data_IF_593719242614
#
_entry.id   IF_593719242614
#
_cell.length_a   1.000
_cell.length_b   1.000
_cell.length_c   1.000
_cell.angle_alpha   90.00
_cell.angle_beta   90.00
_cell.angle_gamma   90.00
#
_symmetry.space_group_name_H-M   'P 1'
#
loop_
_entity.id
_entity.type
_entity.pdbx_description
1 polymer ?
#
# COMPACT_ATOMS: atom_id res chain seq x y z
N UNK A 1 -8.46 -22.37 -9.33
CA UNK A 1 -7.98 -21.82 -10.82
C UNK A 1 -6.34 -21.34 -10.34
N UNK A 2 -5.37 -21.93 -11.36
CA UNK A 2 -4.19 -21.50 -11.36
C UNK A 2 -3.55 -20.21 -11.53
N UNK A 3 -3.33 -19.41 -10.47
CA UNK A 3 -3.22 -18.07 -10.58
C UNK A 3 -2.13 -17.96 -11.02
N UNK A 4 -0.94 -17.08 -12.08
CA UNK A 4 0.03 -17.48 -12.11
C UNK A 4 0.72 -16.79 -10.84
N UNK A 5 2.63 -16.88 -10.73
CA UNK A 5 3.06 -16.35 -9.82
C UNK A 5 3.31 -15.16 -10.48
N UNK A 6 3.00 -14.15 -9.26
CA UNK A 6 3.44 -12.68 -9.73
C UNK A 6 4.76 -12.58 -9.57
N UNK A 7 5.29 -11.32 -10.44
CA UNK A 7 6.50 -10.74 -10.56
C UNK A 7 7.00 -10.71 -9.07
N UNK A 8 8.49 -10.73 -9.47
CA UNK A 8 9.14 -10.54 -7.79
C UNK A 8 10.50 -9.44 -8.27
N UNK A 9 10.33 -9.02 -7.31
CA UNK A 9 11.84 -7.96 -6.85
C UNK A 9 12.41 -8.64 -5.93
N UNK A 10 13.81 -8.72 -5.84
CA UNK A 10 14.64 -8.94 -4.55
C UNK A 10 15.13 -7.28 -3.94
N UNK A 11 14.92 -7.09 -2.74
CA UNK A 11 15.91 -6.10 -2.09
C UNK A 11 16.65 -6.40 -0.96
N UNK A 12 17.38 -5.80 -0.47
CA UNK A 12 18.12 -5.70 0.39
C UNK A 12 18.19 -5.06 2.08
N UNK A 13 18.12 -5.53 3.00
CA UNK A 13 17.32 -3.98 4.10
C UNK A 13 18.24 -4.26 4.73
N UNK A 14 19.36 -3.83 5.79
CA UNK A 14 20.59 -3.69 6.79
C UNK A 14 19.55 -4.08 8.36
N UNK A 15 20.48 -5.16 8.98
CA UNK A 15 20.02 -5.72 10.46
C UNK A 15 21.12 -5.33 11.24
N UNK A 16 20.75 -5.22 12.19
CA UNK A 16 21.55 -4.79 13.50
C UNK A 16 21.76 -6.42 13.92
N UNK A 17 23.59 -7.01 13.48
CA UNK A 17 23.97 -8.28 14.34
C UNK A 17 24.09 -9.55 13.13
N UNK A 18 25.18 -9.72 13.03
CA UNK A 18 25.11 -11.48 12.92
C UNK A 18 25.09 -12.09 14.06
N UNK A 19 23.95 -13.08 13.77
CA UNK A 19 22.98 -14.40 14.98
C UNK A 19 21.95 -13.63 15.38
N UNK A 20 20.82 -13.27 14.97
CA UNK A 20 19.77 -13.56 15.22
C UNK A 20 19.45 -15.04 14.77
N UNK A 21 19.77 -16.06 15.55
CA UNK A 21 19.08 -17.31 15.29
C UNK A 21 18.04 -17.65 15.12
N UNK A 22 17.16 -18.32 13.71
CA UNK A 22 16.20 -19.16 13.59
C UNK A 22 15.03 -18.00 13.66
N UNK A 23 14.77 -16.83 14.44
CA UNK A 23 13.69 -15.94 15.12
C UNK A 23 13.77 -14.91 14.11
N UNK A 24 12.46 -15.09 13.52
CA UNK A 24 12.07 -14.23 12.29
C UNK A 24 12.33 -12.42 12.72
N UNK A 25 13.08 -11.44 12.50
CA UNK A 25 13.51 -10.35 12.62
C UNK A 25 13.14 -9.75 11.43
N UNK A 26 11.82 -9.12 11.62
CA UNK A 26 11.13 -8.29 11.04
C UNK A 26 11.31 -6.73 11.25
N UNK A 27 12.08 -6.45 11.54
CA UNK A 27 13.08 -5.50 12.41
C UNK A 27 13.81 -5.15 11.30
N UNK A 28 14.09 -4.09 10.83
CA UNK A 28 15.37 -3.51 9.84
C UNK A 28 15.80 -1.89 10.28
N UNK A 29 16.84 -1.44 9.80
CA UNK A 29 17.50 -0.20 10.33
C UNK A 29 17.80 0.74 9.23
N UNK A 30 17.22 1.52 9.03
CA UNK A 30 17.68 2.96 7.85
C UNK A 30 18.26 3.93 8.59
N UNK A 31 19.12 4.34 7.97
CA UNK A 31 19.92 5.78 8.41
C UNK A 31 19.70 6.95 7.97
N UNK A 32 18.95 7.85 8.40
CA UNK A 32 18.72 9.18 8.17
C UNK A 32 19.75 10.28 8.70
N UNK A 33 19.59 11.06 8.75
CA UNK A 33 21.01 12.49 8.79
C UNK A 33 21.67 11.50 9.62
N UNK A 34 22.62 10.63 9.51
CA UNK A 34 23.84 10.06 10.40
C UNK A 34 23.00 8.78 11.94
N UNK A 35 21.53 8.96 12.14
CA UNK A 35 21.21 8.84 13.23
C UNK A 35 20.62 7.20 12.51
N UNK A 36 20.54 6.34 12.86
CA UNK A 36 20.03 4.47 12.65
C UNK A 36 18.49 4.57 13.43
N UNK A 37 17.49 3.84 12.42
CA UNK A 37 16.21 4.04 13.30
C UNK A 37 16.14 2.74 12.48
N UNK A 38 15.14 1.79 14.02
CA UNK A 38 14.89 0.86 13.61
C UNK A 38 12.95 0.92 12.82
N UNK A 39 13.08 -0.12 11.77
CA UNK A 39 11.74 0.27 10.56
C UNK A 39 11.31 -1.11 10.49
N UNK A 40 10.03 -1.81 9.92
CA UNK A 40 9.23 -2.32 9.83
C UNK A 40 9.85 -3.08 7.98
N UNK A 41 9.48 -4.03 7.52
CA UNK A 41 9.84 -4.46 6.43
C UNK A 41 9.75 -3.48 5.30
N UNK A 42 7.91 -2.96 5.33
CA UNK A 42 7.62 -1.97 4.56
C UNK A 42 8.11 -0.84 4.55
N UNK A 43 8.69 -0.28 5.56
CA UNK A 43 9.58 0.62 5.19
C UNK A 43 10.83 0.94 4.66
N UNK A 44 12.06 -0.06 4.92
CA UNK A 44 12.47 -0.52 3.63
C UNK A 44 12.69 -0.91 2.11
N UNK A 45 11.29 -1.59 1.92
CA UNK A 45 10.43 -1.05 0.59
C UNK A 45 9.72 0.30 0.19
N UNK A 46 9.15 1.02 0.71
CA UNK A 46 9.11 2.23 0.35
C UNK A 46 10.40 3.39 0.40
N UNK A 47 11.35 3.11 0.89
CA UNK A 47 12.71 3.45 0.78
C UNK A 47 13.29 3.29 -0.56
N UNK A 48 13.19 1.81 -0.81
CA UNK A 48 13.76 1.55 -1.76
C UNK A 48 13.12 2.17 -3.49
N UNK A 49 11.33 2.31 -3.24
CA UNK A 49 10.61 3.02 -4.17
C UNK A 49 11.03 4.75 -4.63
N UNK A 50 10.36 5.20 -3.91
CA UNK A 50 10.96 6.30 -3.33
C UNK A 50 12.34 7.07 -4.01
N UNK A 51 13.54 6.17 -4.10
CA UNK A 51 15.18 6.05 -4.36
C UNK A 51 15.25 5.73 -5.71
N UNK A 52 14.17 4.87 -6.46
CA UNK A 52 13.67 4.26 -7.53
C UNK A 52 12.62 4.82 -8.64
N UNK A 53 13.03 6.26 -8.64
CA UNK A 53 11.57 7.07 -9.60
C UNK A 53 10.09 6.67 -9.44
N UNK A 54 9.52 6.51 -7.66
CA UNK A 54 8.35 6.65 -7.64
C UNK A 54 8.75 8.34 -6.57
N UNK A 55 7.68 9.07 -6.56
CA UNK A 55 8.10 10.33 -5.46
C UNK A 55 6.89 9.99 -4.29
N UNK A 56 6.05 9.43 -4.03
CA UNK A 56 5.36 9.21 -3.10
C UNK A 56 5.07 7.96 -3.00
N UNK A 57 4.36 7.52 -1.82
CA UNK A 57 3.67 5.80 -1.57
C UNK A 57 3.58 5.82 0.08
N UNK A 58 2.20 4.90 0.02
CA UNK A 58 2.18 4.94 1.89
C UNK A 58 2.18 3.17 1.90
N UNK A 59 2.50 2.94 2.97
CA UNK A 59 2.06 1.71 3.85
C UNK A 59 0.86 1.60 4.48
N UNK A 60 0.09 1.23 3.67
CA UNK A 60 -1.48 1.03 4.09
C UNK A 60 -2.71 0.55 3.56
N UNK A 61 -2.33 -1.16 3.30
CA UNK A 61 -2.99 -1.87 2.47
C UNK A 61 -4.07 -1.80 1.52
N UNK A 62 -5.42 -2.15 2.02
CA UNK A 62 -6.24 -1.76 1.10
C UNK A 62 -7.22 -0.21 1.88
N UNK A 63 -6.62 0.51 3.05
CA UNK A 63 -7.22 1.46 2.96
C UNK A 63 -7.08 2.50 2.47
N UNK A 64 -5.70 2.86 1.89
CA UNK A 64 -5.81 3.48 0.60
C UNK A 64 -6.61 3.58 -0.95
N UNK A 65 -7.63 1.90 -1.07
CA UNK A 65 -8.18 1.68 -1.86
C UNK A 65 -9.97 2.29 -1.53
N UNK A 66 -9.96 1.94 -0.24
CA UNK A 66 -11.45 1.87 0.42
C UNK A 66 -11.51 3.46 0.47
N UNK A 67 -10.58 4.06 1.16
CA UNK A 67 -10.49 5.85 1.12
C UNK A 67 -10.83 6.51 -0.06
N UNK A 68 -10.50 5.87 -1.00
CA UNK A 68 -10.70 6.24 -2.69
C UNK A 68 -11.98 6.06 -3.29
N UNK A 69 -12.15 4.72 -2.63
CA UNK A 69 -13.54 3.66 -3.37
C UNK A 69 -15.01 4.95 -2.46
N UNK A 70 -14.39 4.83 -1.13
CA UNK A 70 -15.45 5.58 -0.09
C UNK A 70 -15.52 7.19 -0.55
N UNK A 71 -14.52 8.13 -0.99
CA UNK A 71 -14.76 9.31 -1.31
C UNK A 71 -15.29 9.38 -3.34
N UNK A 72 -15.10 8.69 -3.73
CA UNK A 72 -15.36 8.66 -5.02
C UNK A 72 -16.90 7.92 -5.47
N UNK A 73 -17.55 7.09 -4.96
CA UNK A 73 -18.52 6.65 -4.34
C UNK A 73 -19.26 7.19 -3.88
N UNK A 74 -18.88 8.20 -2.78
CA UNK A 74 -19.81 8.52 -1.28
C UNK A 74 -21.20 8.85 -2.25
N UNK A 75 -21.24 9.76 -2.54
CA UNK A 75 -22.92 9.86 -3.03
C UNK A 75 -23.69 8.25 -3.36
N UNK A 76 -23.30 7.74 -3.65
CA UNK A 76 -23.89 6.20 -3.86
C UNK A 76 -23.86 5.48 -3.00
N UNK A 77 -22.84 5.43 -1.97
CA UNK A 77 -22.89 4.15 -1.11
C UNK A 77 -23.77 5.27 0.38
N UNK A 78 -23.51 6.23 0.08
CA UNK A 78 -24.43 6.79 1.17
C UNK A 78 -25.77 7.82 0.74
N UNK A 79 -26.31 6.95 -0.62
CA UNK A 79 -27.48 7.59 -1.35
C UNK A 79 -28.86 7.63 0.04
N UNK A 80 -28.99 8.37 0.52
CA UNK A 80 -29.64 8.79 1.67
C UNK A 80 -31.71 7.95 0.76
N UNK A 81 -31.60 8.23 -0.40
CA UNK A 81 -32.72 8.15 -1.34
C UNK A 81 -32.76 6.05 -1.06
N UNK A 82 -31.78 5.59 -0.87
CA UNK A 82 -31.97 3.94 -0.69
C UNK A 82 -33.19 3.86 0.56
N UNK A 83 -33.98 3.53 0.34
CA UNK A 83 -35.34 2.64 1.24
C UNK A 83 -34.55 1.44 2.63
N UNK A 84 -34.60 1.87 3.96
CA UNK A 84 -34.12 0.97 4.75
C UNK A 84 -32.95 1.21 4.83
N UNK A 85 -31.62 1.95 4.49
CA UNK A 85 -29.95 2.22 4.85
C UNK A 85 -30.37 3.00 5.71
N UNK A 86 -30.88 4.23 5.24
CA UNK A 86 -30.68 5.28 6.31
C UNK A 86 -31.39 6.08 7.22
N UNK A 87 -31.38 6.66 8.56
CA UNK A 87 -32.23 6.99 9.71
C UNK A 87 -32.28 8.68 9.81
N UNK A 88 -31.18 8.95 9.41
CA UNK A 88 -31.30 10.52 9.33
C UNK A 88 -30.50 11.12 7.90
N UNK A 89 -30.46 12.49 7.90
CA UNK A 89 -29.64 13.34 6.35
C UNK A 89 -28.93 13.91 7.12
N UNK A 90 -27.24 14.28 6.25
CA UNK A 90 -26.83 15.44 5.45
C UNK A 90 -25.38 15.06 5.05
N UNK A 91 -25.02 15.05 3.75
CA UNK A 91 -23.34 15.10 3.51
C UNK A 91 -22.92 16.03 2.07
N UNK A 92 -21.89 16.52 2.33
CA UNK A 92 -20.87 16.60 1.23
C UNK A 92 -19.47 16.24 1.49
N UNK A 93 -19.00 15.10 0.64
CA UNK A 93 -17.51 14.34 1.08
C UNK A 93 -16.23 14.49 1.51
N UNK A 94 -15.76 15.03 1.14
CA UNK A 94 -14.17 15.04 1.86
C UNK A 94 -14.47 16.31 3.04
N UNK A 95 -14.79 17.66 2.35
CA UNK A 95 -14.66 18.50 2.98
C UNK A 95 -15.57 18.86 4.05
N UNK A 96 -16.98 18.47 3.91
CA UNK A 96 -17.38 18.32 4.74
C UNK A 96 -17.53 16.91 6.13
N UNK A 97 -16.76 15.97 5.30
CA UNK A 97 -16.69 14.72 6.27
C UNK A 97 -15.33 14.37 6.70
N UNK A 98 -14.40 15.10 6.30
CA UNK A 98 -12.90 15.17 6.94
C UNK A 98 -13.03 15.11 8.53
N UNK A 99 -12.33 14.01 8.87
CA UNK A 99 -12.62 13.41 10.58
C UNK A 99 -13.50 12.32 10.73
N UNK A 100 -14.77 12.15 10.13
CA UNK A 100 -15.97 11.78 10.45
C UNK A 100 -14.87 10.21 10.23
N UNK A 101 -15.65 9.24 11.58
CA UNK A 101 -15.55 7.74 10.92
C UNK A 101 -16.22 6.94 10.24
N UNK A 102 -16.32 6.46 9.03
CA UNK A 102 -16.85 4.96 8.58
C UNK A 102 -16.54 3.95 8.14
N UNK A 103 -16.29 3.33 7.89
CA UNK A 103 -15.87 2.08 7.60
C UNK A 103 -14.79 1.34 6.25
N UNK A 104 -14.94 2.55 5.88
CA UNK A 104 -14.50 2.65 4.39
C UNK A 104 -13.45 3.64 3.99
N UNK A 105 -13.18 4.94 4.96
CA UNK A 105 -12.50 5.64 4.76
C UNK A 105 -12.08 5.91 5.74
N UNK A 106 -10.33 6.00 5.78
CA UNK A 106 -9.35 5.98 6.47
C UNK A 106 -8.68 7.76 6.37
N UNK A 107 -9.27 8.57 6.69
CA UNK A 107 -7.96 9.90 6.82
C UNK A 107 -7.17 9.87 7.21
N UNK A 108 -6.09 9.35 8.15
CA UNK A 108 -4.89 9.08 8.16
C UNK A 108 -4.32 8.43 6.90
N UNK A 109 -4.72 8.13 6.25
CA UNK A 109 -4.02 7.50 4.45
C UNK A 109 -3.06 8.63 3.66
N UNK A 110 -3.87 9.65 3.47
CA UNK A 110 -3.30 10.75 3.24
C UNK A 110 -2.83 12.23 4.09
N UNK A 111 -1.51 12.37 3.65
CA UNK A 111 -0.93 13.48 4.57
C UNK A 111 -1.54 15.02 4.42
N UNK A 112 -2.01 15.22 3.39
CA UNK A 112 -3.07 16.35 3.17
C UNK A 112 -3.87 15.91 2.06
N UNK A 113 -4.64 16.82 1.26
CA UNK A 113 -5.47 16.36 0.31
C UNK A 113 -4.79 16.90 -1.23
N UNK A 114 -4.04 17.79 -1.20
CA UNK A 114 -2.98 17.99 -2.57
C UNK A 114 -2.41 16.25 -2.62
N UNK A 115 -1.48 15.72 -1.48
CA UNK A 115 -1.19 14.05 -1.75
C UNK A 115 -3.25 13.46 -2.53
N UNK A 116 -3.96 12.99 -1.61
CA UNK A 116 -4.68 12.34 -2.77
C UNK A 116 -4.86 12.68 -3.92
N UNK A 117 -5.24 14.18 -4.31
CA UNK A 117 -4.83 14.58 -5.95
C UNK A 117 -3.90 14.02 -6.95
N UNK A 118 -2.43 13.76 -6.29
CA UNK A 118 -1.86 13.81 -6.93
C UNK A 118 -1.32 12.10 -7.13
N UNK A 119 -2.27 11.48 -6.43
CA UNK A 119 -2.38 10.02 -6.65
C UNK A 119 -3.39 9.61 -7.21
N UNK A 120 -4.51 10.68 -7.47
CA UNK A 120 -5.69 10.33 -8.14
C UNK A 120 -5.46 10.71 -9.74
N UNK A 121 -4.29 11.56 -9.92
CA UNK A 121 -3.96 11.73 -10.94
C UNK A 121 -2.99 10.67 -11.88
N UNK A 122 -2.35 9.54 -11.41
CA UNK A 122 -2.04 8.53 -11.19
C UNK A 122 -2.89 7.25 -11.70
N UNK A 123 -4.14 7.43 -11.13
CA UNK A 123 -5.00 6.65 -11.32
C UNK A 123 -5.75 6.77 -12.57
N UNK A 124 -5.50 6.02 -13.79
CA UNK A 124 -6.26 6.05 -14.94
C UNK A 124 -7.60 5.47 -14.70
N UNK A 125 -8.83 6.21 -14.96
CA UNK A 125 -10.40 5.93 -14.72
C UNK A 125 -10.93 4.67 -15.08
N UNK A 126 -10.35 4.09 -16.11
CA UNK A 126 -10.34 2.62 -16.09
C UNK A 126 -9.62 1.89 -14.99
N UNK A 127 -9.37 2.08 -14.89
CA UNK A 127 -7.95 0.90 -12.88
C UNK A 127 -9.07 1.52 -12.01
N UNK A 128 -9.32 2.53 -11.60
CA UNK A 128 -10.02 2.60 -10.39
C UNK A 128 -11.77 2.36 -10.85
N UNK A 129 -12.29 2.54 -11.93
CA UNK A 129 -13.64 1.98 -12.04
C UNK A 129 -13.56 0.33 -11.92
N UNK A 130 -12.89 -0.70 -12.48
CA UNK A 130 -12.22 -1.99 -12.17
C UNK A 130 -12.04 -2.52 -10.82
N UNK A 131 -11.66 -1.46 -10.44
CA UNK A 131 -11.18 -2.40 -8.77
C UNK A 131 -12.93 -1.98 -7.99
N UNK A 132 -13.46 -0.84 -8.20
CA UNK A 132 -14.37 -0.18 -7.70
C UNK A 132 -15.58 -1.53 -8.19
N UNK A 133 -15.44 -1.49 -9.27
CA UNK A 133 -16.91 -2.68 -9.79
C UNK A 133 -16.15 -3.89 -9.35
N UNK A 134 -14.84 -4.70 -9.13
CA UNK A 134 -14.49 -5.95 -8.08
C UNK A 134 -14.99 -5.95 -6.97
N UNK A 135 -14.74 -4.57 -6.18
CA UNK A 135 -15.16 -4.34 -4.35
C UNK A 135 -16.90 -4.62 -4.45
N UNK A 136 -17.42 -3.53 -5.20
CA UNK A 136 -19.00 -3.44 -5.17
C UNK A 136 -19.26 -4.74 -5.49
N UNK A 137 -19.43 -5.48 -6.78
CA UNK A 137 -20.01 -6.89 -7.04
C UNK A 137 -19.42 -8.20 -5.80
N UNK A 138 -18.14 -8.16 -5.04
CA UNK A 138 -18.31 -8.78 -4.10
C UNK A 138 -17.60 -8.60 -2.65
N UNK A 139 -17.94 -7.31 -1.99
CA UNK A 139 -17.31 -6.38 -0.84
C UNK A 139 -16.80 -7.33 0.24
N UNK A 140 -17.49 -8.45 0.48
CA UNK A 140 -17.14 -9.27 1.38
C UNK A 140 -15.90 -10.29 1.32
N UNK A 141 -15.69 -10.72 0.10
CA UNK A 141 -14.44 -11.13 0.02
C UNK A 141 -13.65 -11.05 -0.96
N UNK A 142 -13.61 -9.63 -0.96
CA UNK A 142 -12.91 -8.65 -2.09
C UNK A 142 -12.20 -7.49 -0.90
N UNK A 143 -12.70 -7.06 0.00
CA UNK A 143 -12.16 -6.14 0.77
C UNK A 143 -11.08 -6.43 1.82
N UNK A 144 -10.57 -7.20 1.18
CA UNK A 144 -9.36 -8.04 2.04
C UNK A 144 -7.83 -8.46 1.20
N UNK A 145 -6.56 -8.17 1.54
CA UNK A 145 -5.41 -9.25 0.48
C UNK A 145 -5.42 -8.24 -0.29
N UNK A 146 -5.90 -6.87 0.19
CA UNK A 146 -4.43 -5.50 -1.17
C UNK A 146 -3.26 -5.55 -1.02
N UNK A 147 -2.53 -5.37 -1.81
CA UNK A 147 -0.83 -5.37 -1.83
C UNK A 147 -0.76 -4.43 -0.71
N UNK A 148 0.43 -4.16 0.23
CA UNK A 148 0.60 -3.56 1.40
C UNK A 148 1.08 -2.12 1.08
N UNK A 149 1.71 -1.85 -0.05
CA UNK A 149 2.18 -0.79 -0.53
C UNK A 149 1.56 -0.21 -1.45
N UNK A 150 1.03 0.97 -1.81
CA UNK A 150 0.50 1.39 -3.03
C UNK A 150 1.26 2.97 -3.31
N UNK A 151 2.29 2.95 -4.29
CA UNK A 151 3.31 3.60 -4.93
C UNK A 151 2.93 4.80 -6.08
N UNK A 152 3.43 5.52 -6.28
CA UNK A 152 2.99 6.67 -7.42
C UNK A 152 4.03 7.49 -7.45
N UNK A 153 4.14 8.42 -8.74
CA UNK A 153 4.49 9.46 -9.05
C UNK A 153 3.90 10.08 -10.52
N UNK A 154 3.53 11.56 -10.05
CA UNK A 154 2.04 12.32 -10.67
C UNK A 154 2.91 12.91 -11.59
N UNK A 155 4.09 13.35 -11.68
CA UNK A 155 4.98 13.80 -13.03
C UNK A 155 5.66 12.91 -14.50
N UNK A 156 5.93 11.53 -13.67
CA UNK A 156 5.67 10.20 -15.13
C UNK A 156 4.77 9.70 -15.23
N UNK A 157 2.98 9.71 -14.73
CA UNK A 157 2.00 8.71 -14.52
C UNK A 157 2.46 7.67 -14.13
N UNK A 158 3.34 7.44 -13.24
CA UNK A 158 3.72 5.75 -12.63
C UNK A 158 2.63 5.55 -11.66
N UNK A 159 2.13 4.55 -11.27
CA UNK A 159 1.16 3.74 -10.75
C UNK A 159 2.32 2.17 -10.77
N UNK A 160 2.07 1.89 -9.22
CA UNK A 160 2.19 0.46 -8.78
C UNK A 160 1.99 0.23 -7.47
N UNK A 161 1.89 -0.99 -7.57
CA UNK A 161 1.18 -1.87 -5.94
C UNK A 161 2.44 -2.83 -5.64
N UNK A 162 2.60 -2.82 -4.17
CA UNK A 162 3.74 -3.71 -4.01
C UNK A 162 3.14 -4.73 -2.87
N UNK A 163 3.51 -6.18 -2.93
CA UNK A 163 3.02 -6.81 -1.47
C UNK A 163 4.40 -7.26 -1.30
N UNK A 164 4.94 -6.67 0.34
CA UNK A 164 6.17 -6.72 0.66
C UNK A 164 6.72 -8.10 1.49
N UNK A 165 7.30 -9.07 2.01
CA UNK A 165 7.36 -10.27 2.39
C UNK A 165 8.82 -10.28 2.73
N UNK A 166 8.63 -10.67 3.76
CA UNK A 166 10.25 -11.23 4.60
C UNK A 166 10.46 -11.95 4.12
N UNK A 167 11.79 -12.51 5.32
CA UNK A 167 12.52 -13.60 5.35
C UNK A 167 11.41 -14.96 5.81
N UNK A 168 10.94 -15.71 5.04
CA UNK A 168 10.45 -16.85 5.11
C UNK A 168 8.57 -16.81 4.86
N UNK A 169 8.00 -15.65 4.67
CA UNK A 169 6.89 -15.23 4.39
C UNK A 169 6.53 -15.39 3.52
N UNK A 170 5.29 -15.97 3.11
CA UNK A 170 4.39 -16.23 2.07
C UNK A 170 2.96 -15.93 1.76
N UNK A 171 2.65 -15.54 0.22
CA UNK A 171 1.57 -14.80 -0.22
C UNK A 171 0.38 -15.65 0.32
N UNK A 172 -0.89 -15.09 0.38
CA UNK A 172 -2.34 -15.36 0.76
C UNK A 172 -2.61 -15.76 -0.83
N UNK A 173 -3.38 -16.81 -0.93
CA UNK A 173 -4.82 -16.44 -1.94
C UNK A 173 -5.54 -15.25 -2.51
N UNK A 174 -5.43 -14.35 -1.35
CA UNK A 174 -6.57 -13.16 -1.74
C UNK A 174 -5.49 -12.19 -2.14
N UNK A 175 -3.85 -12.30 -1.62
CA UNK A 175 -3.00 -11.34 -1.93
C UNK A 175 -2.61 -12.03 -3.61
N UNK A 176 -2.32 -12.94 -3.92
CA UNK A 176 -1.92 -13.47 -5.58
C UNK A 176 -3.27 -13.12 -6.77
N UNK A 177 -4.57 -12.90 -5.89
CA UNK A 177 -5.64 -12.65 -6.55
C UNK A 177 -5.66 -11.00 -6.77
N UNK A 178 -5.39 -10.28 -6.32
CA UNK A 178 -5.20 -9.12 -5.96
C UNK A 178 -4.44 -7.92 -7.28
N UNK A 179 -2.99 -8.72 -6.65
CA UNK A 179 -1.14 -8.88 -7.64
C UNK A 179 -2.44 -8.78 -9.00
N UNK A 180 -2.75 -9.83 -9.20
CA UNK A 180 -3.19 -10.21 -10.90
C UNK A 180 -4.05 -9.46 -11.49
N UNK A 181 -5.01 -8.93 -10.51
CA UNK A 181 -6.26 -8.31 -11.09
C UNK A 181 -5.25 -6.76 -11.08
N UNK A 182 -4.84 -6.77 -10.05
CA UNK A 182 -3.82 -4.99 -10.86
C UNK A 182 -3.47 -5.07 -11.95
N UNK A 183 -2.47 -6.13 -12.49
CA UNK A 183 -1.97 -6.22 -13.05
C UNK A 183 -2.52 -6.35 -14.84
N UNK A 184 -3.39 -7.57 -14.41
CA UNK A 184 -4.83 -7.63 -15.85
C UNK A 184 -5.16 -5.93 -16.14
N UNK A 185 -5.52 -4.70 -15.33
CA UNK A 185 -5.71 -4.15 -15.56
C UNK A 185 -4.53 -2.68 -15.63
N UNK A 186 -3.19 -2.77 -16.11
CA UNK A 186 -2.02 -2.21 -16.40
C UNK A 186 -1.89 -1.47 -15.53
N UNK A 187 -1.95 -2.29 -14.11
CA UNK A 187 -0.68 -1.62 -12.82
C UNK A 187 0.05 -2.51 -12.70
N UNK A 188 1.17 -1.85 -12.50
CA UNK A 188 2.20 -2.56 -12.07
C UNK A 188 2.01 -3.42 -10.96
N UNK A 189 2.00 -4.46 -10.71
CA UNK A 189 1.71 -5.17 -9.37
C UNK A 189 2.74 -6.62 -9.12
N UNK A 190 3.76 -6.55 -8.42
CA UNK A 190 4.59 -7.33 -7.95
C UNK A 190 4.97 -7.47 -6.48
N UNK A 191 5.91 -8.78 -6.07
CA UNK A 191 6.40 -9.01 -4.71
C UNK A 191 7.36 -8.54 -4.85
N UNK A 192 8.01 -7.57 -3.41
CA UNK A 192 8.89 -6.82 -3.09
C UNK A 192 9.40 -7.95 -1.87
N UNK A 193 10.35 -8.96 -2.46
CA UNK A 193 10.59 -9.73 -1.17
C UNK A 193 12.36 -8.95 -0.69
N UNK A 194 11.95 -8.54 0.55
CA UNK A 194 13.32 -8.02 1.30
C UNK A 194 14.43 -8.96 2.24
N UNK A 195 14.74 -9.01 2.07
CA UNK A 195 16.59 -10.22 2.98
C UNK A 195 17.59 -9.37 3.73
N UNK A 196 17.30 -9.61 4.45
CA UNK A 196 18.69 -8.90 5.88
C UNK A 196 20.12 -9.39 5.35
N UNK A 197 21.06 -7.90 5.16
CA UNK A 197 22.15 -7.62 4.76
C UNK A 197 22.69 -7.60 5.83
N UNK A 198 23.70 -8.16 6.57
CA UNK A 198 24.60 -8.09 7.64
C UNK A 198 25.51 -6.64 7.94
N UNK A 199 24.83 -5.38 8.47
CA UNK A 199 25.32 -4.42 8.49
C UNK A 199 26.97 -4.37 8.81
N UNK A 200 27.80 -4.20 7.66
CA UNK A 200 29.32 -4.23 8.03
C UNK A 200 29.91 -3.02 8.87
N UNK A 201 29.97 -3.47 10.13
CA UNK A 201 30.43 -2.05 11.25
C UNK A 201 31.71 -2.28 10.84
N UNK A 202 32.47 -1.43 9.99
CA UNK A 202 34.02 -0.79 9.99
C UNK A 202 34.68 -0.46 11.24
N UNK A 203 34.55 -1.09 11.67
CA UNK A 203 36.13 -1.30 13.07
C UNK A 203 37.19 -0.25 12.66
N UNK A 204 36.85 1.20 12.61
CA UNK A 204 37.69 1.99 12.94
C UNK A 204 38.64 1.94 14.12
N UNK A 205 40.08 0.63 13.93
CA UNK A 205 41.20 0.73 14.57
C UNK A 205 41.69 2.09 14.24
N UNK A 206 41.63 2.46 14.65
CA UNK A 206 43.26 3.71 15.37
C UNK A 206 44.31 3.06 16.24
N UNK A 207 44.95 3.05 15.28
CA UNK A 207 46.08 2.65 16.24
C UNK A 207 47.44 3.82 16.01
#
# INVERSE_FOLDING_TARGET
MNVPDPERIDISGSVLGKNLGDSRTNRFIIRRDGTSYECPVEEVALNYYLRNGYKEGVHAEGAIWHTVFGLLCYDIIFDHQKEGVWFCETQLAYDEHYGETNSETSWDVFTEFAQLKRFILCCQPKVLTSIFRRLVNDYRNCRSGFPDLTIWNDETGKLAVAEVKGPGDKLSTKQRLWLQYFSEHGVTAHVCHVTAAAVVTSTGRNL
#
